data_IF_363867467933
#
_entry.id   IF_363867467933
#
_cell.length_a   1.000
_cell.length_b   1.000
_cell.length_c   1.000
_cell.angle_alpha   90.00
_cell.angle_beta   90.00
_cell.angle_gamma   90.00
#
_symmetry.space_group_name_H-M   'P 1'
#
loop_
_entity.id
_entity.type
_entity.pdbx_description
1 polymer ?
#
# COMPACT_ATOMS: atom_id res chain seq x y z
N UNK A 1 22.03 -15.56 4.26
CA UNK A 1 20.91 -14.96 3.72
C UNK A 1 19.98 -14.44 4.69
N UNK A 2 19.55 -13.25 4.47
CA UNK A 2 18.50 -11.95 4.90
C UNK A 2 17.38 -11.57 4.72
N UNK A 3 16.28 -11.72 5.17
CA UNK A 3 14.92 -11.12 4.66
C UNK A 3 14.79 -9.77 4.90
N UNK A 4 15.08 -8.68 4.02
CA UNK A 4 14.81 -7.35 4.30
C UNK A 4 13.93 -6.24 3.63
N UNK A 5 13.32 -5.65 4.26
CA UNK A 5 11.95 -5.27 3.62
C UNK A 5 12.03 -3.98 4.22
N UNK A 6 12.23 -2.87 3.23
CA UNK A 6 11.86 -1.21 2.95
C UNK A 6 11.04 -1.32 2.18
N UNK A 7 10.02 -0.09 3.04
CA UNK A 7 8.95 0.63 2.78
C UNK A 7 9.45 1.87 2.00
N UNK A 8 8.99 2.09 0.75
CA UNK A 8 9.47 3.47 -0.08
C UNK A 8 8.90 4.79 0.21
N UNK A 9 7.61 4.53 0.46
CA UNK A 9 6.50 5.53 0.73
C UNK A 9 5.09 5.01 0.94
N UNK A 10 4.61 6.00 1.95
CA UNK A 10 3.27 5.84 1.83
C UNK A 10 2.61 6.63 2.62
N UNK A 11 1.35 6.57 2.57
CA UNK A 11 0.59 7.51 2.92
C UNK A 11 0.63 8.65 4.12
N UNK A 12 1.31 8.32 5.24
CA UNK A 12 2.17 8.79 6.52
C UNK A 12 3.31 9.34 5.97
N UNK A 13 3.61 9.48 4.93
CA UNK A 13 5.17 9.61 4.44
C UNK A 13 4.50 10.91 3.67
N UNK A 14 3.28 11.39 3.02
CA UNK A 14 3.02 12.44 2.68
C UNK A 14 2.56 12.24 0.99
N UNK A 15 2.33 10.39 0.46
CA UNK A 15 1.91 10.43 -0.88
C UNK A 15 0.97 9.12 -0.41
N UNK A 16 -0.23 8.58 -1.88
CA UNK A 16 -0.73 7.58 -1.52
C UNK A 16 0.25 6.52 -2.36
N UNK A 17 0.53 5.74 -1.14
CA UNK A 17 1.07 4.32 -1.81
C UNK A 17 1.01 3.06 -0.61
N UNK A 18 1.72 2.52 -1.07
CA UNK A 18 2.16 1.14 -0.28
C UNK A 18 3.74 0.78 -1.31
N UNK A 19 4.42 1.19 -1.98
CA UNK A 19 5.70 0.17 -2.82
C UNK A 19 6.47 0.30 -1.57
N UNK A 20 6.72 -1.03 -1.75
CA UNK A 20 7.77 -1.91 -0.75
C UNK A 20 8.70 -2.83 -1.83
N UNK A 21 9.90 -2.74 -1.17
CA UNK A 21 10.78 -3.59 -1.55
C UNK A 21 11.49 -4.61 -0.98
N UNK A 22 11.68 -5.95 -1.39
CA UNK A 22 12.28 -6.92 -0.55
C UNK A 22 12.89 -7.86 -0.84
N UNK A 23 14.56 -7.82 -0.10
CA UNK A 23 15.33 -8.27 -0.48
C UNK A 23 15.38 -9.99 0.39
N UNK A 24 15.08 -11.15 -0.66
CA UNK A 24 15.08 -12.24 0.06
C UNK A 24 16.53 -13.23 -0.65
N UNK A 25 17.39 -13.03 0.45
CA UNK A 25 18.33 -13.95 -0.30
C UNK A 25 18.80 -13.58 -1.03
N UNK A 26 19.10 -12.62 -1.54
CA UNK A 26 19.57 -11.61 -2.66
C UNK A 26 18.60 -11.83 -4.29
N UNK A 27 17.43 -12.32 -4.14
CA UNK A 27 16.63 -11.68 -4.61
C UNK A 27 15.66 -10.26 -4.85
N UNK A 28 15.43 -9.84 -5.37
CA UNK A 28 14.84 -7.75 -5.22
C UNK A 28 13.29 -8.19 -6.00
N UNK A 29 12.75 -8.38 -4.90
CA UNK A 29 11.16 -8.49 -5.10
C UNK A 29 10.80 -6.74 -4.61
N UNK A 30 9.94 -6.35 -6.01
CA UNK A 30 8.81 -5.09 -5.73
C UNK A 30 7.57 -5.69 -5.91
N UNK A 31 6.75 -5.06 -4.27
CA UNK A 31 5.45 -5.54 -3.83
C UNK A 31 4.65 -3.88 -4.34
N UNK A 32 3.51 -3.52 -5.07
CA UNK A 32 2.98 -2.59 -5.39
C UNK A 32 4.03 -1.36 -5.52
N UNK A 33 4.75 -1.55 -6.33
CA UNK A 33 5.57 -0.06 -6.85
C UNK A 33 4.89 0.92 -7.46
N UNK A 34 4.01 1.63 -6.70
CA UNK A 34 2.70 2.56 -7.49
C UNK A 34 3.16 3.66 -6.41
N UNK A 35 2.70 5.20 -7.04
CA UNK A 35 2.34 6.33 -6.02
C UNK A 35 1.36 7.29 -6.95
N UNK A 36 0.67 7.68 -6.13
CA UNK A 36 -0.64 8.59 -6.81
C UNK A 36 -0.87 9.27 -5.80
N UNK A 37 -1.72 10.69 -5.74
CA UNK A 37 -2.53 11.52 -5.06
C UNK A 37 -3.74 11.53 -5.06
N UNK A 38 -4.43 12.14 -4.06
CA UNK A 38 -6.10 12.27 -4.52
C UNK A 38 -6.14 13.86 -5.35
N UNK A 39 -6.88 13.47 -6.03
CA UNK A 39 -7.17 14.79 -7.24
C UNK A 39 -7.99 15.74 -6.13
N UNK A 40 -9.17 15.27 -5.52
CA UNK A 40 -9.56 16.40 -4.34
C UNK A 40 -9.67 15.53 -3.42
N UNK A 41 -9.43 16.46 -2.09
CA UNK A 41 -9.64 15.84 -0.65
C UNK A 41 -10.16 17.39 0.26
N UNK A 42 -10.80 17.55 0.59
CA UNK A 42 -11.79 18.54 1.65
C UNK A 42 -12.30 19.33 0.26
N UNK A 43 -13.14 19.16 -0.73
CA UNK A 43 -12.89 19.94 -1.90
C UNK A 43 -11.66 20.65 -2.32
N UNK A 44 -10.27 20.46 -1.88
CA UNK A 44 -9.30 21.09 -2.98
C UNK A 44 -8.67 20.37 -3.53
N UNK A 45 -8.11 21.00 -4.26
CA UNK A 45 -6.83 20.15 -5.04
C UNK A 45 -5.51 20.27 -4.40
N UNK A 46 -5.02 18.72 -4.79
CA UNK A 46 -3.48 18.75 -4.34
C UNK A 46 -2.70 20.09 -3.94
N UNK A 47 -2.14 20.03 -3.13
CA UNK A 47 -1.23 21.24 -2.81
C UNK A 47 -0.23 21.23 -3.41
N UNK A 48 1.20 22.15 -3.62
CA UNK A 48 2.24 21.58 -5.02
C UNK A 48 2.96 20.85 -4.51
N UNK A 49 3.17 20.59 -3.16
CA UNK A 49 4.30 20.01 -2.23
C UNK A 49 3.85 18.60 -2.11
N UNK A 50 2.61 17.98 -2.83
CA UNK A 50 1.99 17.04 -2.60
C UNK A 50 2.49 16.22 -4.18
N UNK A 51 2.23 16.96 -4.90
CA UNK A 51 2.69 17.18 -6.34
C UNK A 51 4.01 16.72 -6.57
N UNK A 52 5.09 17.86 -6.15
CA UNK A 52 6.63 17.41 -5.79
C UNK A 52 7.32 16.04 -5.08
N UNK A 53 6.15 15.90 -4.27
CA UNK A 53 6.53 14.30 -3.30
C UNK A 53 5.97 13.56 -4.05
N UNK A 54 5.30 13.45 -4.82
CA UNK A 54 4.42 12.10 -5.48
C UNK A 54 5.64 12.18 -6.81
N UNK A 55 6.27 12.81 -7.73
CA UNK A 55 7.54 12.81 -8.39
C UNK A 55 8.85 12.34 -8.02
N UNK A 56 8.88 12.90 -6.35
CA UNK A 56 10.33 12.37 -5.94
C UNK A 56 9.85 11.10 -5.43
N UNK A 57 8.56 10.55 -5.20
CA UNK A 57 8.42 9.44 -4.71
C UNK A 57 9.34 8.64 -5.94
N UNK A 58 8.19 8.98 -7.28
CA UNK A 58 8.17 8.00 -8.29
C UNK A 58 9.80 8.17 -8.91
N UNK A 59 10.51 9.27 -8.83
CA UNK A 59 11.56 8.94 -9.28
C UNK A 59 12.33 7.60 -8.47
N UNK A 60 12.35 8.07 -7.36
CA UNK A 60 12.92 6.77 -6.43
C UNK A 60 12.36 5.09 -6.36
N UNK A 61 11.54 5.37 -6.97
CA UNK A 61 10.56 4.30 -7.15
C UNK A 61 11.15 3.08 -8.81
N UNK A 62 11.47 3.89 -9.54
CA UNK A 62 11.62 4.11 -11.14
C UNK A 62 13.35 3.69 -10.73
N UNK A 63 14.32 3.82 -9.96
CA UNK A 63 15.29 4.04 -9.40
C UNK A 63 15.51 2.41 -8.85
N UNK A 64 14.62 2.40 -8.16
CA UNK A 64 14.94 1.12 -7.23
C UNK A 64 14.50 -0.54 -8.23
N UNK A 65 13.58 0.43 -8.92
CA UNK A 65 13.25 -1.11 -10.27
C UNK A 65 14.08 -1.10 -11.28
N UNK A 66 15.21 -0.39 -11.16
CA UNK A 66 16.24 -1.02 -12.10
C UNK A 66 17.23 -2.02 -11.97
N UNK A 67 16.78 -2.11 -10.63
CA UNK A 67 17.87 -3.27 -9.51
C UNK A 67 17.03 -4.36 -9.02
N UNK A 68 15.75 -4.48 -9.72
CA UNK A 68 14.81 -5.83 -9.56
C UNK A 68 14.59 -6.71 -10.61
N UNK A 69 14.39 -8.13 -9.73
CA UNK A 69 14.15 -9.06 -10.67
C UNK A 69 12.48 -9.80 -10.79
N UNK A 70 11.92 -8.87 -9.45
CA UNK A 70 10.65 -9.47 -9.75
C UNK A 70 9.46 -8.33 -9.52
N UNK A 71 8.27 -8.00 -10.16
CA UNK A 71 7.74 -7.03 -9.84
C UNK A 71 5.98 -7.53 -9.33
N UNK A 72 5.53 -7.13 -8.27
CA UNK A 72 4.04 -8.06 -7.94
C UNK A 72 2.92 -6.90 -7.68
N UNK A 73 2.25 -6.90 -8.43
CA UNK A 73 1.23 -6.01 -8.29
C UNK A 73 -0.23 -6.62 -7.52
N UNK A 74 -0.87 -6.38 -6.69
CA UNK A 74 -1.82 -7.01 -5.36
C UNK A 74 -3.11 -6.44 -6.20
N UNK A 75 -3.36 -5.78 -6.91
CA UNK A 75 -4.78 -4.87 -7.39
C UNK A 75 -4.22 -4.09 -8.13
N UNK A 76 -4.71 -3.00 -8.74
CA UNK A 76 -4.91 -2.32 -10.00
C UNK A 76 -5.42 -0.88 -9.73
N UNK A 77 -4.93 -0.06 -8.50
CA UNK A 77 -5.43 0.87 -7.97
C UNK A 77 -4.02 1.50 -8.47
N UNK A 78 -4.25 2.93 -8.52
CA UNK A 78 -2.78 3.22 -9.24
C UNK A 78 -1.70 4.08 -8.20
N UNK A 79 -2.19 3.88 -6.74
CA UNK A 79 -1.26 3.89 -5.60
C UNK A 79 -0.62 2.48 -5.59
N UNK A 80 -0.61 1.27 -6.36
CA UNK A 80 0.25 0.19 -6.95
C UNK A 80 0.83 -0.14 -7.35
N UNK A 81 0.98 0.16 -8.43
CA UNK A 81 1.87 0.09 -10.09
C UNK A 81 1.66 1.16 -10.44
N UNK A 82 2.86 1.58 -10.93
CA UNK A 82 3.31 2.60 -12.17
C UNK A 82 2.54 2.66 -13.47
N UNK A 83 1.74 3.93 -13.35
CA UNK A 83 0.66 3.18 -14.74
C UNK A 83 0.68 4.67 -15.92
N UNK A 84 1.46 5.38 -15.98
CA UNK A 84 1.63 6.51 -17.02
C UNK A 84 2.10 5.82 -17.94
N UNK A 85 1.97 5.80 -19.01
CA UNK A 85 2.53 5.13 -20.14
C UNK A 85 4.30 5.15 -20.19
N UNK A 86 4.89 6.50 -19.86
CA UNK A 86 6.22 6.59 -19.94
C UNK A 86 7.13 5.76 -18.90
N UNK A 87 6.17 5.26 -18.13
CA UNK A 87 6.94 4.17 -16.73
C UNK A 87 7.18 2.71 -17.91
N UNK A 88 6.11 2.72 -18.53
CA UNK A 88 6.04 1.09 -18.97
C UNK A 88 7.63 0.55 -19.47
N UNK A 89 8.28 1.11 -19.75
CA UNK A 89 9.92 0.62 -19.64
C UNK A 89 10.91 -0.10 -18.07
N UNK A 90 9.84 0.21 -17.53
CA UNK A 90 10.84 -0.49 -15.68
C UNK A 90 9.79 -1.57 -15.78
N UNK A 91 8.92 -2.21 -16.53
CA UNK A 91 8.70 -3.59 -16.46
C UNK A 91 9.32 -4.19 -17.19
N UNK A 92 10.52 -3.84 -17.83
CA UNK A 92 10.94 -4.66 -19.12
C UNK A 92 12.01 -5.45 -18.98
N UNK A 93 12.02 -6.58 -19.30
CA UNK A 93 13.01 -8.10 -19.15
C UNK A 93 12.66 -8.53 -17.38
N UNK A 94 11.66 -7.90 -16.97
CA UNK A 94 11.22 -8.54 -15.16
C UNK A 94 9.96 -9.38 -15.33
N UNK A 95 10.07 -10.04 -14.05
CA UNK A 95 8.89 -11.35 -14.33
C UNK A 95 7.55 -10.73 -13.25
N UNK A 96 6.92 -10.54 -14.01
CA UNK A 96 5.40 -10.03 -13.22
C UNK A 96 4.60 -10.81 -12.52
N UNK A 97 4.66 -11.17 -11.17
CA UNK A 97 3.55 -11.69 -10.67
C UNK A 97 2.32 -11.20 -9.95
N UNK A 98 1.47 -11.03 -10.77
CA UNK A 98 0.15 -10.02 -10.67
C UNK A 98 -1.47 -10.51 -10.37
N UNK A 99 -2.10 -9.53 -9.74
CA UNK A 99 -3.56 -10.31 -9.36
C UNK A 99 -4.06 -10.91 -10.63
N UNK A 100 -5.33 -11.67 -10.49
CA UNK A 100 -5.68 -12.12 -11.85
C UNK A 100 -6.68 -10.77 -12.54
N UNK A 101 -6.08 -10.36 -14.13
CA UNK A 101 -6.60 -9.00 -14.39
C UNK A 101 -8.32 -9.73 -15.10
N UNK A 102 -8.72 -10.88 -14.56
CA UNK A 102 -9.88 -11.57 -15.01
C UNK A 102 -11.01 -12.14 -14.39
N UNK A 103 -10.32 -12.85 -13.17
CA UNK A 103 -11.50 -13.33 -11.79
C UNK A 103 -11.12 -12.30 -10.75
N UNK A 104 -12.12 -12.36 -9.83
CA UNK A 104 -12.24 -11.67 -8.70
C UNK A 104 -11.83 -10.52 -8.89
N UNK A 105 -12.15 -9.50 -9.72
CA UNK A 105 -12.45 -8.00 -10.23
C UNK A 105 -13.21 -7.26 -10.34
N UNK A 106 -13.31 -5.94 -9.91
CA UNK A 106 -14.41 -5.17 -10.60
C UNK A 106 -13.73 -4.47 -11.87
N UNK A 107 -14.92 -3.83 -12.70
CA UNK A 107 -14.70 -3.14 -14.04
C UNK A 107 -13.52 -2.48 -14.15
N UNK A 108 -13.20 -1.60 -13.02
CA UNK A 108 -12.27 -0.38 -13.01
C UNK A 108 -10.85 -0.73 -12.72
N UNK A 109 -10.59 -1.77 -12.28
CA UNK A 109 -9.51 -2.46 -12.11
C UNK A 109 -9.02 -3.30 -13.51
N UNK A 110 -10.30 -3.90 -14.25
CA UNK A 110 -10.03 -4.91 -15.19
C UNK A 110 -9.81 -3.37 -16.45
N UNK A 111 -10.07 -2.59 -16.57
CA UNK A 111 -9.77 -1.11 -17.80
C UNK A 111 -8.56 -1.38 -17.07
N UNK A 112 -7.99 -0.67 -15.97
CA UNK A 112 -6.49 -0.55 -15.70
C UNK A 112 -5.55 -1.66 -15.90
N UNK A 113 -5.82 -2.52 -15.49
CA UNK A 113 -4.65 -3.76 -15.92
C UNK A 113 -4.77 -3.96 -17.61
N UNK A 114 -6.16 -3.84 -17.98
CA UNK A 114 -6.04 -3.82 -19.73
C UNK A 114 -5.61 -2.76 -20.36
N UNK A 115 -5.20 -1.68 -19.50
CA UNK A 115 -4.25 -0.67 -20.16
C UNK A 115 -2.81 -0.53 -19.74
N UNK A 116 -2.59 -1.16 -18.89
CA UNK A 116 -1.13 -1.47 -18.36
C UNK A 116 -0.53 -2.70 -19.51
N UNK A 117 -1.50 -4.21 -19.13
CA UNK A 117 -0.90 -5.24 -20.21
C UNK A 117 -0.95 -5.21 -21.73
N UNK A 118 -1.67 -4.17 -22.01
CA UNK A 118 -2.16 -4.29 -23.49
C UNK A 118 -2.29 -2.96 -24.26
N UNK A 119 -2.73 -1.66 -23.91
CA UNK A 119 -2.03 -0.29 -24.54
C UNK A 119 -0.76 0.16 -24.30
N UNK A 120 -0.16 -0.22 -22.78
CA UNK A 120 1.02 0.45 -22.57
C UNK A 120 2.44 -1.00 -22.63
N UNK A 121 1.80 -1.89 -23.65
CA UNK A 121 2.63 -2.84 -24.11
C UNK A 121 3.59 -3.68 -22.80
N UNK A 122 3.09 -3.69 -21.79
CA UNK A 122 3.79 -4.54 -20.94
C UNK A 122 3.88 -5.80 -20.70
N UNK A 123 3.05 -6.67 -21.38
CA UNK A 123 2.71 -8.10 -21.86
C UNK A 123 3.86 -8.21 -22.96
N UNK A 124 4.28 -7.25 -23.43
CA UNK A 124 5.43 -7.69 -24.50
C UNK A 124 6.83 -7.14 -24.14
N UNK A 125 6.60 -6.14 -23.24
CA UNK A 125 8.16 -5.89 -21.99
C UNK A 125 8.82 -6.67 -21.30
N UNK A 126 6.97 -7.36 -20.08
CA UNK A 126 8.08 -8.30 -18.96
C UNK A 126 8.60 -9.79 -19.66
N UNK A 127 9.72 -10.11 -19.07
CA UNK A 127 9.68 -11.52 -19.19
C UNK A 127 9.55 -12.32 -19.22
N UNK A 128 8.03 -12.36 -18.44
CA UNK A 128 7.21 -13.47 -17.94
C UNK A 128 5.91 -12.95 -17.20
N UNK A 129 4.88 -12.99 -17.52
CA UNK A 129 3.96 -12.83 -16.15
C UNK A 129 3.48 -14.04 -15.80
N UNK A 130 2.63 -14.15 -14.44
CA UNK A 130 1.72 -15.39 -13.92
C UNK A 130 0.69 -14.29 -13.30
N UNK A 131 0.11 -15.32 -12.50
CA UNK A 131 -1.36 -14.78 -11.79
C UNK A 131 -0.84 -15.49 -10.17
N UNK A 132 -1.06 -14.64 -8.91
CA UNK A 132 -0.86 -14.51 -8.16
C UNK A 132 -1.81 -15.06 -7.37
N UNK A 133 -3.07 -14.87 -7.86
CA UNK A 133 -4.10 -15.12 -6.50
C UNK A 133 -4.37 -16.60 -6.65
N UNK A 134 -3.96 -17.25 -5.09
CA UNK A 134 -4.12 -18.37 -4.81
C UNK A 134 -2.72 -19.32 -5.14
N UNK A 135 -1.79 -18.93 -5.90
CA UNK A 135 -0.44 -19.28 -5.88
C UNK A 135 0.71 -19.12 -5.53
N UNK A 136 1.41 -20.24 -5.24
CA UNK A 136 2.88 -20.39 -4.50
C UNK A 136 3.80 -20.32 -5.62
N UNK A 137 4.77 -19.50 -5.42
CA UNK A 137 6.54 -19.86 -6.49
C UNK A 137 7.28 -19.94 -5.42
N UNK A 138 7.98 -21.29 -5.57
CA UNK A 138 9.06 -21.01 -5.08
C UNK A 138 10.25 -20.76 -5.96
N UNK A 139 11.04 -20.08 -5.65
CA UNK A 139 12.34 -19.39 -6.89
C UNK A 139 13.40 -20.14 -6.52
N UNK A 140 14.10 -19.64 -5.51
CA UNK A 140 15.57 -20.21 -5.55
C UNK A 140 15.32 -20.49 -3.59
N UNK A 141 16.03 -21.55 -3.65
CA UNK A 141 16.12 -22.11 -2.21
C UNK A 141 15.62 -22.32 -1.36
N UNK A 142 15.40 -21.50 -0.17
CA UNK A 142 14.15 -21.78 0.64
C UNK A 142 13.06 -20.37 0.26
N UNK A 143 13.38 -19.29 -0.90
CA UNK A 143 12.53 -18.26 -0.90
C UNK A 143 11.14 -19.22 -1.50
N UNK A 144 10.16 -18.47 -0.88
CA UNK A 144 8.79 -18.58 -1.67
C UNK A 144 8.13 -17.44 -1.56
N UNK A 145 7.15 -17.21 -2.44
CA UNK A 145 6.55 -15.93 -2.90
C UNK A 145 5.31 -16.64 -3.28
N UNK A 146 3.98 -16.34 -2.08
CA UNK A 146 2.70 -17.02 -2.03
C UNK A 146 1.58 -15.46 -2.27
N UNK A 147 0.47 -15.82 -3.22
CA UNK A 147 -0.42 -15.25 -3.06
C UNK A 147 -1.71 -15.97 -2.28
N UNK A 148 -2.34 -15.02 -1.43
CA UNK A 148 -3.63 -15.41 -0.79
C UNK A 148 -4.84 -15.57 -1.75
N UNK A 149 -5.64 -16.34 -1.56
CA UNK A 149 -7.13 -16.52 -2.01
C UNK A 149 -7.19 -14.84 -1.96
N UNK A 150 -8.31 -14.36 -3.23
CA UNK A 150 -8.50 -13.24 -3.53
C UNK A 150 -9.92 -12.77 -2.07
N UNK A 151 -8.85 -11.73 -1.57
CA UNK A 151 -10.26 -11.01 -0.48
C UNK A 151 -10.15 -10.02 -0.80
N UNK A 152 -11.81 -9.42 0.25
CA UNK A 152 -12.62 -8.15 -0.72
C UNK A 152 -11.26 -7.05 -0.14
N UNK A 153 -11.73 -5.94 -1.39
CA UNK A 153 -10.95 -4.98 -1.05
C UNK A 153 -11.76 -4.26 0.55
N UNK A 154 -11.61 -4.01 1.19
CA UNK A 154 -12.64 -3.95 2.46
C UNK A 154 -13.64 -4.79 2.80
N UNK A 155 -15.00 -4.01 3.24
CA UNK A 155 -16.11 -5.09 3.30
C UNK A 155 -16.42 -6.04 2.32
N UNK A 156 -16.92 -7.33 3.03
CA UNK A 156 -17.47 -7.99 1.91
C UNK A 156 -18.54 -7.68 1.18
N UNK A 157 -18.69 -7.90 -0.28
CA UNK A 157 -19.80 -7.69 -1.45
C UNK A 157 -19.37 -6.05 -1.21
N UNK A 158 -18.38 -5.86 -0.98
CA UNK A 158 -17.82 -4.12 -1.47
C UNK A 158 -17.75 -3.81 -3.06
N UNK A 159 -17.87 -2.83 -3.82
CA UNK A 159 -17.71 -2.54 -5.28
C UNK A 159 -16.42 -2.37 -5.25
N UNK A 160 -15.52 -1.81 -4.32
CA UNK A 160 -14.06 -1.75 -4.72
C UNK A 160 -13.27 -3.25 -5.51
N UNK A 161 -13.97 -4.31 -5.12
CA UNK A 161 -13.43 -6.06 -5.67
C UNK A 161 -12.65 -5.92 -4.77
N UNK A 162 -11.58 -7.06 -5.21
CA UNK A 162 -10.58 -8.04 -4.76
C UNK A 162 -9.29 -7.44 -4.78
N UNK A 163 -8.48 -7.89 -3.87
CA UNK A 163 -6.75 -7.94 -3.64
C UNK A 163 -6.37 -8.85 -3.22
N UNK A 164 -5.27 -9.37 -3.74
CA UNK A 164 -4.66 -10.46 -2.87
C UNK A 164 -3.36 -9.87 -2.32
N UNK A 165 -3.12 -11.02 -1.07
CA UNK A 165 -2.17 -10.17 -0.28
C UNK A 165 -0.67 -11.36 -0.43
N UNK A 166 0.38 -10.98 -0.58
CA UNK A 166 1.65 -11.08 -0.58
C UNK A 166 2.30 -11.65 0.23
N UNK A 167 2.49 -13.12 0.49
CA UNK A 167 3.61 -13.47 1.63
C UNK A 167 4.89 -13.80 0.81
N UNK A 168 6.10 -13.49 1.34
CA UNK A 168 7.55 -13.46 1.10
C UNK A 168 8.05 -14.48 2.14
N UNK A 169 8.39 -15.46 2.22
CA UNK A 169 8.58 -16.52 3.17
C UNK A 169 10.37 -16.83 2.79
N UNK A 170 11.38 -16.30 3.31
CA UNK A 170 12.56 -16.80 3.40
C UNK A 170 13.47 -16.70 4.57
N UNK A 171 14.73 -17.75 4.73
CA UNK A 171 15.68 -17.58 5.59
C UNK A 171 15.24 -17.78 6.93
N UNK A 172 13.91 -18.23 7.13
CA UNK A 172 12.83 -18.55 8.47
C UNK A 172 12.21 -17.04 9.13
N UNK A 173 12.26 -16.38 7.72
CA UNK A 173 11.16 -14.64 8.61
C UNK A 173 10.37 -14.88 7.41
N UNK A 174 9.08 -14.56 7.65
CA UNK A 174 7.52 -14.21 7.02
C UNK A 174 7.26 -12.63 6.74
N UNK A 175 7.58 -12.26 5.39
CA UNK A 175 6.91 -10.55 5.28
C UNK A 175 5.19 -10.96 4.81
N UNK A 176 4.54 -10.00 4.88
CA UNK A 176 3.28 -10.12 4.43
C UNK A 176 2.79 -8.39 4.16
N UNK A 177 2.98 -8.80 2.82
CA UNK A 177 2.01 -7.35 2.37
C UNK A 177 0.48 -7.31 2.33
N UNK A 178 -0.15 -6.78 3.07
CA UNK A 178 -1.75 -7.36 2.88
C UNK A 178 -2.74 -6.25 2.18
N UNK A 179 -1.54 -5.63 1.72
CA UNK A 179 -2.35 -4.72 0.25
C UNK A 179 -3.71 -4.13 0.99
N UNK A 180 -4.66 -3.23 0.17
CA UNK A 180 -5.82 -2.57 0.58
C UNK A 180 -6.82 -3.56 1.57
N UNK A 181 -7.14 -4.25 2.77
CA UNK A 181 -7.84 -5.02 3.28
C UNK A 181 -8.54 -3.94 4.27
N UNK A 182 -7.87 -2.90 4.05
CA UNK A 182 -8.80 -2.26 5.09
C UNK A 182 -8.49 -2.30 6.72
N UNK A 183 -7.69 -3.48 7.35
CA UNK A 183 -7.68 -2.97 8.69
C UNK A 183 -7.88 -4.86 9.08
N UNK A 184 -8.10 -5.34 8.27
CA UNK A 184 -8.55 -5.68 7.13
C UNK A 184 -10.43 -5.85 7.78
N UNK A 185 -11.11 -4.86 7.16
CA UNK A 185 -12.70 -5.11 7.69
C UNK A 185 -13.33 -6.20 7.50
N UNK A 186 -13.06 -7.15 6.09
CA UNK A 186 -13.60 -8.65 6.24
C UNK A 186 -12.89 -9.85 6.92
N UNK A 187 -13.64 -10.65 7.73
CA UNK A 187 -13.08 -11.82 8.84
C UNK A 187 -12.27 -12.63 8.35
N UNK A 188 -12.39 -13.27 6.68
CA UNK A 188 -11.35 -13.92 5.92
C UNK A 188 -10.31 -13.18 5.75
N UNK A 189 -10.16 -11.72 5.55
CA UNK A 189 -8.43 -10.94 5.51
C UNK A 189 -7.62 -11.69 6.89
N UNK A 190 -8.82 -11.29 7.94
CA UNK A 190 -8.31 -11.21 9.06
C UNK A 190 -7.98 -12.72 9.52
N UNK A 191 -8.53 -14.10 9.43
CA UNK A 191 -8.17 -15.45 9.58
C UNK A 191 -7.04 -15.96 8.45
N UNK A 192 -7.07 -15.40 7.36
CA UNK A 192 -5.60 -15.19 6.34
C UNK A 192 -4.33 -14.79 6.76
N UNK A 193 -4.49 -13.59 8.00
CA UNK A 193 -3.15 -13.30 8.29
C UNK A 193 -2.88 -13.91 9.43
N UNK A 194 -3.90 -14.14 10.31
CA UNK A 194 -2.93 -14.81 11.79
C UNK A 194 -3.19 -16.42 11.23
N UNK A 195 -3.35 -17.06 9.95
CA UNK A 195 -3.01 -18.39 9.96
C UNK A 195 -1.65 -18.09 9.13
N UNK A 196 -1.38 -17.42 8.57
CA UNK A 196 0.70 -17.21 7.89
C UNK A 196 1.41 -16.57 9.10
N UNK A 197 0.63 -16.06 10.54
CA UNK A 197 1.63 -15.55 11.57
C UNK A 197 3.10 -14.97 11.13
N UNK A 198 2.86 -13.44 10.03
CA UNK A 198 4.20 -13.37 9.61
C UNK A 198 4.89 -12.66 11.17
N UNK A 199 5.98 -12.46 10.75
CA UNK A 199 7.16 -11.60 11.65
C UNK A 199 6.78 -9.82 11.11
N UNK A 200 6.72 -9.71 9.89
CA UNK A 200 6.69 -7.83 9.85
C UNK A 200 5.01 -8.10 8.61
N UNK A 201 4.26 -7.43 8.96
CA UNK A 201 3.04 -7.34 8.15
C UNK A 201 2.68 -5.67 7.65
N UNK A 202 2.52 -5.57 6.64
CA UNK A 202 2.49 -4.00 6.14
C UNK A 202 1.24 -4.02 5.77
N UNK A 203 0.17 -3.80 6.35
CA UNK A 203 -1.46 -3.75 5.87
C UNK A 203 -1.75 -2.28 5.83
N UNK A 204 -2.99 -1.91 4.78
CA UNK A 204 -4.08 -0.82 5.18
C UNK A 204 -4.69 -0.61 6.16
N UNK A 205 -5.09 0.15 6.96
CA UNK A 205 -5.87 0.16 7.78
C UNK A 205 -7.64 0.77 7.22
N UNK A 206 -8.30 0.91 8.08
CA UNK A 206 -9.81 1.20 7.80
C UNK A 206 -9.62 2.30 7.43
N UNK A 207 -10.96 3.06 6.37
CA UNK A 207 -10.57 4.48 5.85
C UNK A 207 -11.44 5.17 7.12
N UNK A 208 -10.82 6.14 8.30
CA UNK A 208 -11.31 6.34 9.14
C UNK A 208 -11.66 7.67 9.35
N UNK A 209 -11.11 8.53 7.75
CA UNK A 209 -11.97 9.49 7.57
C UNK A 209 -13.30 9.84 6.75
N UNK A 210 -13.34 8.78 6.70
CA UNK A 210 -14.86 8.40 5.99
C UNK A 210 -16.06 7.69 6.23
N UNK A 211 -15.71 7.51 7.39
CA UNK A 211 -16.82 6.87 9.05
C UNK A 211 -18.09 7.55 8.46
N UNK A 212 -19.08 7.03 8.21
CA UNK A 212 -20.03 7.53 8.53
C UNK A 212 -21.34 8.47 7.18
N UNK A 213 -20.14 8.80 5.91
CA UNK A 213 -20.65 9.06 4.99
C UNK A 213 -20.01 8.14 3.55
N UNK A 214 -19.01 7.90 3.72
CA UNK A 214 -18.64 6.80 2.42
C UNK A 214 -18.30 5.44 3.43
N UNK A 215 -17.98 5.29 3.94
CA UNK A 215 -18.18 3.82 5.04
C UNK A 215 -18.63 3.42 5.81
N UNK A 216 -19.73 2.78 5.78
CA UNK A 216 -20.20 2.72 7.31
C UNK A 216 -19.52 2.75 8.24
N UNK A 217 -20.42 3.09 9.11
CA UNK A 217 -19.35 2.91 10.74
C UNK A 217 -19.28 1.91 11.39
N UNK A 218 -20.13 0.67 11.61
CA UNK A 218 -19.95 -0.69 11.37
C UNK A 218 -18.71 -1.48 10.92
N UNK A 219 -18.72 -0.93 9.19
CA UNK A 219 -17.40 -1.33 8.70
C UNK A 219 -15.60 -1.06 9.46
N UNK A 220 -15.97 0.47 9.61
CA UNK A 220 -14.50 1.01 10.07
C UNK A 220 -14.25 0.24 11.66
N UNK A 221 -15.39 0.64 12.24
CA UNK A 221 -15.59 0.01 13.66
C UNK A 221 -14.58 -1.69 13.96
N UNK A 222 -15.29 -2.38 13.00
CA UNK A 222 -14.86 -3.80 12.25
C UNK A 222 -13.73 -4.03 12.08
N UNK A 223 -13.20 -3.13 11.12
CA UNK A 223 -11.84 -2.88 10.85
C UNK A 223 -10.60 -3.15 11.95
N UNK A 224 -11.21 -1.76 12.78
CA UNK A 224 -10.16 -1.53 13.40
C UNK A 224 -10.28 -2.60 14.67
N UNK A 225 -11.12 -3.03 15.31
CA UNK A 225 -11.58 -4.38 15.68
C UNK A 225 -10.50 -5.69 15.73
N UNK A 226 -10.50 -5.77 14.42
CA UNK A 226 -9.87 -6.58 13.55
C UNK A 226 -8.55 -6.46 13.47
N UNK A 227 -7.72 -5.06 13.19
CA UNK A 227 -7.02 -4.92 13.84
C UNK A 227 -6.00 -4.76 14.35
N UNK A 228 -7.08 -4.76 16.07
CA UNK A 228 -6.75 -5.28 17.04
C UNK A 228 -6.31 -6.33 17.38
N UNK A 229 -7.18 -7.44 17.32
CA UNK A 229 -7.19 -8.61 17.26
C UNK A 229 -5.95 -9.51 16.52
N UNK A 230 -4.98 -8.77 14.96
CA UNK A 230 -4.24 -9.06 14.97
C UNK A 230 -2.91 -8.70 16.00
N UNK A 231 -2.59 -7.26 16.55
CA UNK A 231 -2.29 -6.71 17.07
C UNK A 231 -1.73 -7.57 18.75
N UNK A 232 -2.77 -8.36 18.96
CA UNK A 232 -3.28 -9.18 20.08
C UNK A 232 -2.42 -10.90 19.79
N UNK A 233 -3.05 -11.09 18.69
CA UNK A 233 -2.70 -12.79 18.38
C UNK A 233 -1.90 -13.03 17.76
N UNK A 234 -0.92 -11.73 16.99
CA UNK A 234 0.56 -12.00 16.55
C UNK A 234 1.80 -11.60 17.40
N UNK A 235 2.05 -12.23 19.01
CA UNK A 235 3.41 -11.81 19.16
C UNK A 235 4.52 -11.88 19.01
N UNK A 236 5.01 -10.68 19.20
CA UNK A 236 6.49 -10.78 18.63
C UNK A 236 6.60 -10.21 17.01
N UNK A 237 5.42 -9.84 16.60
CA UNK A 237 5.44 -9.64 14.92
C UNK A 237 5.29 -7.81 14.89
N UNK A 238 5.84 -7.35 13.81
CA UNK A 238 5.86 -5.83 13.65
C UNK A 238 4.57 -5.30 12.43
N UNK A 239 3.56 -4.75 12.69
CA UNK A 239 2.30 -4.55 12.24
C UNK A 239 2.55 -3.20 12.29
N UNK A 240 2.96 -3.04 10.30
CA UNK A 240 2.96 -1.78 10.35
C UNK A 240 1.55 -1.33 9.52
N UNK A 241 0.71 -0.41 10.05
CA UNK A 241 -0.33 -0.27 9.91
C UNK A 241 -0.93 1.13 8.85
N UNK A 242 -1.18 1.54 8.04
CA UNK A 242 -0.79 2.64 6.99
C UNK A 242 -1.98 2.88 6.17
N UNK A 243 -1.41 3.38 5.03
CA UNK A 243 -1.86 3.75 4.03
C UNK A 243 -3.38 4.34 4.12
N UNK A 244 -4.66 3.38 3.51
CA UNK A 244 -5.79 4.58 3.77
C UNK A 244 -5.97 4.79 5.53
N UNK A 245 -5.38 3.98 6.18
CA UNK A 245 -5.25 4.91 7.73
C UNK A 245 -4.96 6.10 8.03
N UNK A 246 -3.74 6.39 7.48
CA UNK A 246 -3.11 7.72 7.86
C UNK A 246 -3.45 8.98 6.80
N UNK A 247 -4.30 8.68 6.11
CA UNK A 247 -5.41 9.92 5.16
C UNK A 247 -6.49 10.50 6.49
N UNK A 248 -6.60 10.02 7.74
CA UNK A 248 -7.05 10.51 8.90
C UNK A 248 -5.73 11.46 9.87
N UNK A 249 -6.76 12.39 10.26
CA UNK A 249 -5.76 13.87 11.05
C UNK A 249 -5.43 13.27 12.77
N UNK A 250 -6.56 12.23 12.97
CA UNK A 250 -6.77 11.35 14.19
C UNK A 250 -5.98 10.23 14.07
N UNK A 251 -5.27 10.04 13.08
CA UNK A 251 -4.29 8.35 12.76
C UNK A 251 -3.29 8.21 13.96
N UNK A 252 -2.65 9.16 14.29
CA UNK A 252 -1.57 8.41 15.07
C UNK A 252 -2.15 8.47 16.91
N UNK A 253 -3.11 9.04 17.21
CA UNK A 253 -4.07 8.92 18.00
C UNK A 253 -4.71 7.10 18.01
N UNK A 254 -5.22 7.16 16.75
CA UNK A 254 -5.97 5.84 16.96
C UNK A 254 -5.31 4.79 16.90
N UNK A 255 -3.94 4.86 16.47
CA UNK A 255 -2.55 3.76 16.40
C UNK A 255 -2.08 3.45 17.58
N UNK A 256 -2.17 4.40 18.69
CA UNK A 256 -1.55 4.70 19.76
C UNK A 256 -2.80 3.72 20.34
N UNK A 257 -3.72 3.79 20.13
CA UNK A 257 -4.90 2.71 20.80
C UNK A 257 -4.88 1.26 20.54
N UNK A 258 -4.73 1.22 19.58
CA UNK A 258 -4.24 -0.05 18.93
C UNK A 258 -3.01 -0.43 19.34
N UNK A 259 -1.77 -0.25 19.81
CA UNK A 259 -0.76 -0.50 20.45
C UNK A 259 -1.05 -0.58 21.45
N UNK A 260 -2.05 -0.07 22.86
CA UNK A 260 -2.23 -0.41 23.80
C UNK A 260 -2.31 -1.94 24.13
N UNK A 261 -1.43 -2.46 25.14
CA UNK A 261 -1.83 -4.10 25.17
C UNK A 261 -1.68 -5.17 24.29
N UNK A 262 -0.73 -4.05 23.41
CA UNK A 262 -0.45 -5.22 21.80
C UNK A 262 0.87 -5.97 22.05
N UNK A 263 0.56 -7.73 21.68
CA UNK A 263 1.55 -8.41 22.10
C UNK A 263 2.47 -8.16 20.62
N UNK A 264 2.19 -7.50 19.27
CA UNK A 264 2.73 -7.24 18.47
C UNK A 264 3.04 -5.74 18.41
N UNK A 265 4.18 -5.25 17.71
CA UNK A 265 4.58 -3.78 17.55
C UNK A 265 3.76 -3.17 16.73
N UNK A 266 2.94 -2.64 16.81
CA UNK A 266 2.06 -1.87 16.04
C UNK A 266 2.35 -0.51 15.74
N UNK A 267 2.94 -0.02 14.51
CA UNK A 267 3.57 1.33 14.28
C UNK A 267 2.96 1.96 12.67
N UNK A 268 3.51 2.82 12.59
CA UNK A 268 3.41 3.49 10.88
C UNK A 268 4.49 3.15 10.10
N UNK A 269 4.24 3.40 8.80
CA UNK A 269 5.44 3.56 7.54
C UNK A 269 6.44 4.18 8.01
N UNK A 270 6.15 5.62 8.41
CA UNK A 270 6.95 6.60 8.50
C UNK A 270 7.86 5.80 10.10
N UNK A 271 7.64 5.28 10.75
CA UNK A 271 8.60 5.15 11.63
C UNK A 271 9.17 3.89 11.61
N UNK A 272 8.32 2.58 10.92
CA UNK A 272 9.28 1.37 9.96
C UNK A 272 10.26 2.14 9.45
N UNK A 273 10.25 2.89 8.91
CA UNK A 273 11.09 3.85 7.85
C UNK A 273 12.38 4.82 8.01
N UNK A 274 11.67 5.31 9.66
CA UNK A 274 12.58 6.34 10.37
C UNK A 274 13.19 7.22 10.00
N UNK A 275 11.61 7.83 9.49
CA UNK A 275 11.45 9.22 8.98
C UNK A 275 10.13 10.17 9.53
N UNK A 276 10.29 11.34 9.34
CA UNK A 276 9.16 11.86 9.89
C UNK A 276 8.10 11.77 9.46
N UNK A 277 6.86 11.58 9.79
CA UNK A 277 5.51 11.74 10.20
C UNK A 277 5.01 12.87 9.04
N UNK A 278 4.69 12.82 7.95
CA UNK A 278 3.79 13.79 7.23
C UNK A 278 2.55 13.71 6.17
N UNK A 279 1.89 13.21 6.86
CA UNK A 279 0.31 12.87 6.01
C UNK A 279 0.20 14.43 5.29
N UNK A 280 0.67 14.74 4.40
CA UNK A 280 0.38 15.61 3.37
C UNK A 280 -1.08 15.75 2.48
N UNK A 281 -1.30 14.59 2.53
CA UNK A 281 -3.34 14.52 2.12
C UNK A 281 -3.87 14.90 2.96
N UNK A 282 -3.90 14.27 4.42
CA UNK A 282 -4.31 14.43 5.32
C UNK A 282 -5.02 16.19 6.18
N UNK A 283 -3.38 16.76 5.86
CA UNK A 283 -2.86 18.04 6.63
C UNK A 283 -3.81 19.22 5.48
N UNK A 284 -4.01 18.30 3.90
CA UNK A 284 -4.15 19.64 3.02
C UNK A 284 -5.05 20.86 3.02
N UNK A 285 -6.02 20.66 4.32
CA UNK A 285 -6.58 22.34 4.32
C UNK A 285 -5.62 23.30 5.20
N UNK A 286 -4.54 22.69 6.09
CA UNK A 286 -3.50 23.49 7.36
C UNK A 286 -2.89 23.91 6.03
N UNK A 287 -2.07 23.23 4.88
CA UNK A 287 -1.46 23.64 3.94
C UNK A 287 -2.24 25.08 3.04
N UNK A 288 -3.35 24.34 2.26
CA UNK A 288 -3.58 25.83 1.69
C UNK A 288 -4.16 26.56 3.11
N UNK A 289 -4.41 27.14 3.98
CA UNK A 289 -4.47 27.72 4.87
C UNK A 289 -3.58 28.74 5.27
N UNK A 290 -2.29 28.24 5.42
CA UNK A 290 -1.36 28.42 5.16
C UNK A 290 -0.32 29.21 3.86
N UNK A 291 -0.92 28.80 3.35
CA UNK A 291 -0.07 29.69 1.93
C UNK A 291 -0.93 30.67 1.53
N UNK A 292 -2.30 30.69 2.53
CA UNK A 292 -3.22 32.10 1.86
C UNK A 292 -2.35 33.18 3.13
N UNK A 293 -2.19 32.81 4.21
CA UNK A 293 -1.56 33.55 5.16
C UNK A 293 -0.51 34.03 4.74
N UNK A 294 0.27 33.59 3.95
CA UNK A 294 1.38 33.71 3.56
C UNK A 294 1.67 34.82 2.43
N UNK A 295 0.56 34.61 1.60
CA UNK A 295 -0.03 35.59 0.31
C UNK A 295 -0.43 36.99 1.33
N UNK A 296 -0.98 36.59 2.06
CA UNK A 296 -1.86 37.70 2.30
C UNK A 296 -0.56 38.82 2.93
N UNK A 297 0.04 38.05 3.75
CA UNK A 297 1.66 38.79 4.47
C UNK A 297 2.41 39.27 3.91
N UNK A 298 2.72 38.89 2.36
CA UNK A 298 3.31 39.02 1.24
C UNK A 298 2.55 40.39 0.68
N UNK A 299 1.49 40.59 0.12
CA UNK A 299 0.51 41.89 0.08
C UNK A 299 0.56 42.70 0.83
N UNK A 300 0.99 42.29 2.06
CA UNK A 300 0.78 43.85 3.24
C UNK A 300 2.09 44.44 3.08
N UNK A 301 3.12 43.57 2.75
CA UNK A 301 4.88 44.05 2.88
C UNK A 301 5.02 44.71 1.40
N UNK A 302 4.16 44.62 0.52
CA UNK A 302 4.27 44.97 -0.86
C UNK A 302 3.67 46.34 -0.91
N UNK A 303 2.60 46.94 -0.59
CA UNK A 303 2.08 48.20 -0.58
C UNK A 303 2.47 49.04 0.61
#
# INVERSE_FOLDING_TARGET
MELRVKIIASDSTGVRSMATFVDAGGVKIAIDPGVSYAPRRYGLPPHPIELERVEKVRERIIDELQDTDIIIITHYHYDHYLYKPEDAEVYRDKWLIIKDPKASINVSQRIRAHRLLSRYDVSQLAKRIDILDAKSYKIDGDLVIAGSEPVPHGAEGSKLGYVVMVSVECCGERFLHASDVQGPISVRALETILSLKPDVVFISGPPTYFEGVKVPEEDVHRGLENLRQLALKLPGSIIVADHHFARDIEYLHRLRQLAEGAAARVISAAEFMGVPYEPLEALRRELWSREKEREAANSDRAS
#
